data_IF_813903956067
#
_entry.id   IF_813903956067
#
_cell.length_a   1.000
_cell.length_b   1.000
_cell.length_c   1.000
_cell.angle_alpha   90.00
_cell.angle_beta   90.00
_cell.angle_gamma   90.00
#
_symmetry.space_group_name_H-M   'P 1'
#
loop_
_entity.id
_entity.type
_entity.pdbx_description
1 polymer ?
#
# COMPACT_ATOMS: atom_id res chain seq x y z
N UNK A 1 66.79 -29.63 -3.33
CA UNK A 1 65.19 -28.99 -3.76
C UNK A 1 64.44 -28.84 -3.05
N UNK A 2 64.04 -28.07 -2.25
CA UNK A 2 62.63 -28.27 -1.43
C UNK A 2 61.35 -27.46 -1.68
N UNK A 3 60.52 -28.15 -2.11
CA UNK A 3 59.53 -27.80 -2.93
C UNK A 3 58.73 -27.28 -1.96
N UNK A 4 58.34 -26.17 -1.57
CA UNK A 4 57.33 -25.98 -0.04
C UNK A 4 56.01 -25.58 -0.99
N UNK A 5 55.29 -26.36 -0.93
CA UNK A 5 53.32 -26.17 -1.56
C UNK A 5 52.44 -25.49 -0.27
N UNK A 6 52.74 -24.28 -1.19
CA UNK A 6 51.20 -23.74 -0.31
C UNK A 6 50.28 -24.29 -0.67
N UNK A 7 49.92 -24.08 0.28
CA UNK A 7 48.28 -24.56 0.40
C UNK A 7 47.29 -23.47 0.68
N UNK A 8 46.26 -22.65 -0.32
CA UNK A 8 45.87 -21.45 -0.35
C UNK A 8 44.41 -22.01 0.67
N UNK A 9 44.16 -21.71 1.58
CA UNK A 9 43.16 -21.69 2.36
C UNK A 9 42.29 -20.40 2.13
N UNK A 10 41.39 -21.23 0.69
CA UNK A 10 40.25 -20.24 0.35
C UNK A 10 39.38 -20.37 1.60
N UNK A 11 39.18 -19.61 2.69
CA UNK A 11 38.17 -19.24 3.50
C UNK A 11 37.47 -18.53 2.66
N UNK A 12 35.85 -19.63 2.42
CA UNK A 12 34.78 -18.85 2.44
C UNK A 12 33.92 -18.18 3.06
N UNK A 13 34.44 -16.44 3.18
CA UNK A 13 33.66 -15.79 4.13
C UNK A 13 32.67 -15.66 3.94
N UNK A 14 31.62 -16.24 4.30
CA UNK A 14 30.08 -16.84 4.26
C UNK A 14 29.65 -15.04 4.88
N UNK A 15 29.67 -14.08 3.12
CA UNK A 15 28.67 -12.87 3.94
C UNK A 15 27.93 -13.20 4.73
N UNK A 16 28.01 -12.56 6.14
CA UNK A 16 27.48 -12.56 7.16
C UNK A 16 25.55 -11.71 6.37
N UNK A 17 24.51 -12.51 6.69
CA UNK A 17 23.71 -12.67 6.39
C UNK A 17 23.00 -11.17 6.62
N UNK A 18 23.42 -9.96 6.22
CA UNK A 18 23.42 -8.51 6.56
C UNK A 18 22.08 -8.44 6.52
N UNK A 19 21.56 -7.76 7.63
CA UNK A 19 19.99 -6.84 7.70
C UNK A 19 19.66 -6.64 6.06
N UNK A 20 18.73 -7.15 5.96
CA UNK A 20 18.20 -6.85 3.93
C UNK A 20 17.95 -5.32 4.26
N UNK A 21 18.61 -4.22 3.14
CA UNK A 21 18.43 -3.26 3.22
C UNK A 21 16.96 -3.54 2.62
N UNK A 22 15.89 -2.56 2.44
CA UNK A 22 14.68 -1.93 2.48
C UNK A 22 15.00 -1.47 0.96
N UNK A 23 14.65 -2.73 0.02
CA UNK A 23 14.74 -2.47 -1.47
C UNK A 23 13.43 -1.87 -2.65
N UNK A 24 13.55 -0.34 -2.04
CA UNK A 24 11.73 -0.18 -2.68
C UNK A 24 11.81 -0.24 -3.93
N UNK A 25 12.73 -0.56 -4.93
CA UNK A 25 12.80 -0.65 -6.49
C UNK A 25 12.33 -2.47 -6.68
N UNK A 26 13.07 -3.07 -6.01
CA UNK A 26 12.22 -4.39 -5.79
C UNK A 26 10.86 -4.81 -5.92
N UNK A 27 10.26 -4.64 -4.28
CA UNK A 27 9.48 -4.20 -3.34
C UNK A 27 8.17 -3.15 -4.58
N UNK A 28 8.43 -2.37 -5.14
CA UNK A 28 7.73 -1.33 -5.78
C UNK A 28 7.48 -1.38 -7.19
N UNK A 29 9.03 -2.44 -8.00
CA UNK A 29 8.35 -2.53 -9.36
C UNK A 29 7.59 -2.68 -10.49
N UNK A 30 6.92 -1.87 -11.32
CA UNK A 30 6.10 -1.88 -12.43
C UNK A 30 5.96 -2.49 -13.71
N UNK A 31 5.69 -3.14 -14.41
CA UNK A 31 5.76 -3.61 -15.94
C UNK A 31 4.94 -2.86 -16.94
N UNK A 32 5.50 -2.68 -18.07
CA UNK A 32 4.63 -2.28 -19.12
C UNK A 32 4.13 -3.45 -20.24
N UNK A 33 2.95 -3.37 -20.21
CA UNK A 33 2.40 -4.69 -21.30
C UNK A 33 1.92 -4.31 -22.49
N UNK A 34 2.54 -4.73 -23.63
CA UNK A 34 2.04 -3.95 -24.97
C UNK A 34 1.32 -5.06 -25.46
N UNK A 35 1.06 -4.83 -26.99
CA UNK A 35 0.15 -5.08 -27.74
C UNK A 35 0.57 -4.59 -29.05
N UNK A 36 0.94 -4.72 -30.28
CA UNK A 36 0.85 -4.44 -31.44
C UNK A 36 -0.10 -5.09 -32.76
N UNK A 37 -0.97 -4.42 -33.69
CA UNK A 37 -1.50 -4.82 -34.41
C UNK A 37 -2.95 -5.19 -33.74
N UNK A 38 -3.11 -4.80 -33.06
CA UNK A 38 -4.87 -4.96 -32.05
C UNK A 38 -6.00 -4.85 -32.83
N UNK A 39 -6.77 -5.35 -33.19
CA UNK A 39 -8.04 -4.91 -34.11
C UNK A 39 -8.66 -4.53 -33.36
N UNK A 40 -9.45 -3.17 -34.31
CA UNK A 40 -10.62 -2.62 -33.28
C UNK A 40 -11.48 -2.80 -32.35
N UNK A 41 -11.89 -4.62 -33.35
CA UNK A 41 -13.28 -5.47 -32.23
C UNK A 41 -12.85 -6.20 -31.19
N UNK A 42 -11.35 -5.86 -31.00
CA UNK A 42 -10.76 -6.43 -29.87
C UNK A 42 -10.51 -5.37 -28.05
N UNK A 43 -10.63 -4.33 -29.43
CA UNK A 43 -10.14 -3.30 -28.11
C UNK A 43 -11.59 -2.59 -27.79
N UNK A 44 -12.36 -2.35 -28.33
CA UNK A 44 -13.61 -1.44 -28.47
C UNK A 44 -14.75 -2.47 -29.19
N UNK A 45 -14.99 -3.16 -28.08
CA UNK A 45 -16.21 -4.30 -28.22
C UNK A 45 -17.72 -3.54 -28.32
N UNK A 46 -18.36 -3.86 -29.37
CA UNK A 46 -19.50 -3.31 -29.80
C UNK A 46 -20.50 -2.77 -29.01
N UNK A 47 -20.66 -3.83 -28.25
CA UNK A 47 -21.72 -4.36 -27.11
C UNK A 47 -21.55 -4.49 -26.21
N UNK A 48 -21.59 -3.70 -25.15
CA UNK A 48 -21.55 -3.56 -23.62
C UNK A 48 -21.74 -5.49 -22.89
N UNK A 49 -23.00 -5.92 -24.48
CA UNK A 49 -23.62 -6.98 -23.65
C UNK A 49 -22.79 -8.04 -23.76
N UNK A 50 -21.56 -7.80 -24.96
CA UNK A 50 -21.26 -9.16 -25.56
C UNK A 50 -20.89 -10.00 -24.60
N UNK A 51 -20.88 -11.09 -23.93
CA UNK A 51 -20.77 -12.28 -23.65
C UNK A 51 -18.97 -12.71 -23.57
N UNK A 52 -18.80 -12.01 -24.89
CA UNK A 52 -17.28 -12.44 -25.16
C UNK A 52 -16.41 -11.81 -23.83
N UNK A 53 -15.26 -12.88 -23.20
CA UNK A 53 -14.51 -12.47 -22.51
C UNK A 53 -13.68 -11.29 -23.00
N UNK A 54 -13.68 -10.07 -21.75
CA UNK A 54 -12.90 -8.54 -22.52
C UNK A 54 -11.27 -9.15 -22.28
N UNK A 55 -10.97 -9.03 -23.66
CA UNK A 55 -9.21 -8.93 -23.40
C UNK A 55 -8.74 -7.67 -22.97
N UNK A 56 -9.18 -6.72 -23.04
CA UNK A 56 -8.59 -5.26 -23.07
C UNK A 56 -9.63 -4.57 -21.99
N UNK A 57 -8.90 -3.39 -20.99
CA UNK A 57 -7.80 -3.76 -20.42
C UNK A 57 -7.88 -4.67 -19.70
N UNK A 58 -5.89 -4.94 -19.47
CA UNK A 58 -5.77 -6.34 -18.65
C UNK A 58 -6.16 -6.03 -17.45
N UNK A 59 -6.67 -4.98 -16.87
CA UNK A 59 -7.60 -4.85 -15.70
C UNK A 59 -9.09 -4.64 -16.13
N UNK A 60 -9.88 -5.86 -15.54
CA UNK A 60 -10.87 -6.18 -16.39
C UNK A 60 -12.47 -5.24 -16.39
N UNK A 61 -11.74 -4.08 -14.61
CA UNK A 61 -12.94 -3.35 -14.32
C UNK A 61 -13.18 -2.26 -15.56
N UNK A 62 -12.59 -1.93 -17.01
CA UNK A 62 -12.21 -0.53 -17.16
C UNK A 62 -12.85 -0.76 -18.61
N UNK A 63 -13.01 0.24 -19.46
CA UNK A 63 -13.41 0.40 -20.62
C UNK A 63 -12.15 0.89 -21.43
N UNK A 64 -11.73 0.58 -22.46
CA UNK A 64 -10.48 1.24 -23.01
C UNK A 64 -10.77 2.86 -23.55
N UNK A 65 -11.69 2.88 -24.30
CA UNK A 65 -12.46 3.96 -25.13
C UNK A 65 -12.05 5.06 -23.76
N UNK A 66 -13.13 4.53 -22.46
CA UNK A 66 -13.35 5.62 -21.07
C UNK A 66 -12.31 5.66 -20.20
N UNK A 67 -11.09 4.50 -20.27
CA UNK A 67 -10.64 4.93 -19.36
C UNK A 67 -8.91 4.92 -19.38
N UNK A 68 -8.68 4.78 -21.19
CA UNK A 68 -7.16 4.87 -21.59
C UNK A 68 -7.33 6.34 -22.46
N UNK A 69 -5.91 6.82 -22.61
CA UNK A 69 -5.65 7.80 -23.43
C UNK A 69 -5.66 7.27 -24.57
N UNK A 70 -6.37 8.06 -25.85
CA UNK A 70 -6.00 8.04 -27.14
C UNK A 70 -6.04 8.80 -28.25
N UNK A 71 -6.13 8.99 -29.62
CA UNK A 71 -5.99 10.18 -30.71
C UNK A 71 -7.11 11.59 -30.09
N UNK A 72 -7.98 11.00 -29.76
CA UNK A 72 -8.90 11.74 -28.93
C UNK A 72 -8.75 12.70 -27.33
N UNK A 73 -8.28 11.64 -26.75
CA UNK A 73 -7.77 12.41 -25.52
C UNK A 73 -6.37 11.90 -25.21
N UNK A 74 -5.55 12.29 -25.58
CA UNK A 74 -4.06 12.28 -25.27
C UNK A 74 -4.09 12.68 -23.76
N UNK A 75 -2.86 12.19 -23.44
CA UNK A 75 -2.13 12.33 -21.90
C UNK A 75 -2.37 14.03 -21.83
N UNK A 76 -1.99 14.79 -21.09
CA UNK A 76 -2.22 15.90 -20.19
C UNK A 76 -1.20 16.49 -19.95
N UNK A 77 0.55 15.43 -19.73
CA UNK A 77 1.86 15.71 -19.95
C UNK A 77 2.36 14.09 -19.69
N UNK A 78 3.83 14.46 -20.01
CA UNK A 78 4.55 13.50 -19.65
C UNK A 78 4.67 12.39 -18.53
N UNK A 79 4.98 13.49 -17.55
CA UNK A 79 3.94 12.89 -16.52
C UNK A 79 3.01 11.83 -15.97
N UNK A 80 2.07 12.30 -16.37
CA UNK A 80 0.65 11.48 -16.54
C UNK A 80 0.87 10.22 -17.40
N UNK A 81 1.69 9.82 -18.52
CA UNK A 81 1.65 8.70 -18.66
C UNK A 81 3.02 7.69 -18.26
N UNK A 82 3.78 8.36 -17.02
CA UNK A 82 4.34 7.31 -16.46
C UNK A 82 4.03 7.18 -14.87
N UNK A 83 2.62 7.23 -14.60
CA UNK A 83 2.08 7.08 -13.13
C UNK A 83 1.19 5.95 -13.25
N UNK A 84 1.02 5.11 -12.46
CA UNK A 84 0.66 3.47 -12.32
C UNK A 84 -1.08 3.36 -12.73
N UNK A 85 -0.93 2.28 -13.67
CA UNK A 85 -2.55 2.38 -14.01
C UNK A 85 -2.41 3.09 -15.76
N UNK A 86 -1.57 3.75 -15.97
CA UNK A 86 -1.90 4.62 -16.91
C UNK A 86 -1.85 3.40 -18.66
N UNK A 87 -2.48 3.85 -18.75
CA UNK A 87 -2.87 3.10 -20.57
C UNK A 87 -2.37 4.17 -21.63
N UNK A 88 -2.59 3.46 -23.07
CA UNK A 88 -2.78 4.43 -24.23
C UNK A 88 -2.78 3.10 -25.46
N UNK A 89 -3.72 4.09 -26.00
CA UNK A 89 -3.94 3.13 -27.55
C UNK A 89 -3.91 3.89 -28.87
N UNK A 90 -3.01 3.49 -30.06
CA UNK A 90 -2.90 4.27 -31.12
C UNK A 90 -3.32 4.05 -32.29
N UNK A 91 -3.70 4.12 -33.30
CA UNK A 91 -4.38 3.34 -34.28
C UNK A 91 -3.07 3.31 -35.21
N UNK A 92 -2.87 1.80 -35.58
CA UNK A 92 -1.44 1.85 -36.68
C UNK A 92 -2.18 1.46 -38.31
N UNK A 93 -3.37 1.20 -38.40
CA UNK A 93 -3.70 1.53 -39.73
C UNK A 93 -5.04 1.66 -39.71
N UNK A 94 -6.42 1.27 -40.62
CA UNK A 94 -7.95 1.28 -40.88
C UNK A 94 -8.70 0.82 -39.85
N UNK A 95 -7.87 -0.35 -39.03
CA UNK A 95 -9.15 -0.92 -37.84
C UNK A 95 -8.31 -1.67 -37.49
N UNK A 96 -7.12 -1.45 -36.91
CA UNK A 96 -5.18 -1.86 -36.29
C UNK A 96 -4.84 -0.80 -35.06
N UNK A 97 -4.40 -1.30 -34.21
CA UNK A 97 -4.41 -0.18 -32.76
C UNK A 97 -2.80 -0.96 -32.37
N UNK A 98 -1.84 -0.21 -31.62
CA UNK A 98 -0.63 -0.03 -31.02
C UNK A 98 -1.35 0.20 -29.41
N UNK A 99 -1.31 -1.14 -28.31
CA UNK A 99 -2.10 -0.57 -26.84
C UNK A 99 -0.96 -0.86 -25.99
N UNK A 100 -0.57 0.24 -25.08
CA UNK A 100 -0.17 -0.47 -23.56
C UNK A 100 -0.35 -0.17 -22.46
N UNK A 101 -0.01 -1.07 -21.29
CA UNK A 101 -0.65 -0.55 -20.31
C UNK A 101 0.71 -0.91 -19.04
N UNK A 102 0.34 0.58 -18.07
CA UNK A 102 1.63 0.27 -17.31
C UNK A 102 0.75 -0.29 -15.91
N UNK A 103 1.32 -1.71 -15.36
CA UNK A 103 0.63 -2.10 -14.45
C UNK A 103 1.61 -2.62 -12.98
N UNK A 104 1.16 -2.82 -11.77
CA UNK A 104 2.35 -3.21 -11.14
C UNK A 104 2.63 -4.52 -11.00
N UNK A 105 4.03 -4.61 -10.87
CA UNK A 105 4.90 -5.89 -11.06
C UNK A 105 4.61 -7.17 -10.11
N UNK A 106 5.15 -8.07 -10.74
CA UNK A 106 4.49 -9.28 -10.03
C UNK A 106 4.77 -9.53 -8.48
N UNK A 107 5.44 -9.02 -7.93
CA UNK A 107 6.38 -8.93 -6.63
C UNK A 107 5.12 -7.82 -5.73
N UNK A 108 4.70 -6.57 -6.33
CA UNK A 108 4.13 -5.75 -6.37
C UNK A 108 2.58 -6.30 -6.16
N UNK A 109 1.94 -7.09 -7.34
CA UNK A 109 0.64 -7.46 -6.96
C UNK A 109 0.42 -8.97 -6.17
N UNK A 110 1.34 -9.62 -6.31
CA UNK A 110 1.45 -10.98 -5.93
C UNK A 110 1.95 -11.46 -4.48
N UNK A 111 2.04 -10.16 -3.23
CA UNK A 111 2.25 -10.15 -2.16
C UNK A 111 1.45 -9.43 -1.43
N UNK A 112 1.53 -9.49 -0.16
CA UNK A 112 0.32 -8.61 0.72
C UNK A 112 1.54 -7.98 1.69
N UNK A 113 1.22 -7.02 2.55
CA UNK A 113 1.87 -6.93 4.08
C UNK A 113 2.84 -7.67 4.99
N UNK A 114 2.23 -9.05 5.25
CA UNK A 114 2.95 -10.14 5.70
C UNK A 114 3.94 -10.95 4.86
N UNK A 115 4.30 -10.94 3.53
CA UNK A 115 5.02 -11.35 2.55
C UNK A 115 6.55 -10.06 2.87
N UNK A 116 5.80 -8.91 2.49
CA UNK A 116 6.63 -8.17 2.75
C UNK A 116 7.56 -7.96 4.19
N UNK A 117 6.77 -7.94 5.37
CA UNK A 117 7.04 -7.64 6.50
C UNK A 117 7.87 -8.75 6.78
N UNK A 118 8.16 -10.29 6.16
CA UNK A 118 8.99 -11.26 6.77
C UNK A 118 9.44 -10.98 5.48
N UNK A 119 9.89 -10.68 4.61
CA UNK A 119 11.23 -10.38 3.45
C UNK A 119 10.86 -11.66 2.50
N UNK A 120 9.71 -12.15 2.00
CA UNK A 120 8.82 -13.29 1.34
C UNK A 120 8.54 -12.92 -0.02
N UNK A 121 8.38 -13.91 -0.97
CA UNK A 121 7.94 -13.29 -2.25
C UNK A 121 7.75 -15.01 -2.77
N UNK A 122 6.16 -15.61 -3.05
CA UNK A 122 6.04 -16.91 -3.24
C UNK A 122 4.86 -17.33 -4.63
N UNK A 123 4.51 -15.59 -4.75
CA UNK A 123 3.47 -15.71 -6.12
C UNK A 123 2.49 -15.83 -5.63
N UNK A 124 1.95 -14.93 -4.31
CA UNK A 124 0.79 -15.16 -3.78
C UNK A 124 0.66 -14.11 -2.73
N UNK A 125 -0.72 -14.48 -1.70
CA UNK A 125 -0.87 -13.49 -0.20
C UNK A 125 -0.53 -14.69 0.54
N UNK A 126 0.55 -14.35 1.42
CA UNK A 126 1.46 -14.89 2.85
C UNK A 126 0.00 -14.15 4.09
N UNK A 127 0.23 -15.62 4.76
CA UNK A 127 -0.88 -15.92 5.93
C UNK A 127 -0.39 -16.62 7.35
N UNK A 128 -0.37 -15.33 8.44
CA UNK A 128 0.76 -15.72 8.97
C UNK A 128 0.19 -17.05 10.06
N UNK A 129 1.35 -17.91 10.39
CA UNK A 129 0.68 -19.79 10.87
C UNK A 129 0.83 -20.44 10.30
N UNK A 130 0.34 -20.58 8.87
CA UNK A 130 0.02 -21.06 7.42
C UNK A 130 1.06 -21.68 7.55
N UNK A 131 2.26 -21.82 7.18
CA UNK A 131 3.62 -22.81 6.91
C UNK A 131 3.94 -22.93 8.48
N UNK A 132 3.55 -22.28 9.14
CA UNK A 132 3.96 -22.95 10.96
C UNK A 132 2.57 -24.19 11.30
N UNK A 133 2.09 -24.35 10.75
CA UNK A 133 0.92 -25.51 10.38
C UNK A 133 -0.40 -24.85 11.17
N UNK A 134 -0.79 -23.79 11.70
CA UNK A 134 -1.90 -23.50 12.08
C UNK A 134 -2.93 -23.07 11.19
N UNK A 135 -2.99 -23.97 10.26
CA UNK A 135 -4.03 -23.61 8.95
C UNK A 135 -4.40 -22.22 8.52
N UNK A 136 -6.05 -22.16 8.27
CA UNK A 136 -6.30 -21.43 7.37
C UNK A 136 -6.66 -20.00 8.59
N UNK A 137 -6.86 -18.68 8.33
CA UNK A 137 -7.16 -17.88 9.97
C UNK A 137 -8.84 -18.10 9.66
N UNK A 138 -9.51 -18.45 10.78
CA UNK A 138 -10.90 -18.40 10.23
C UNK A 138 -10.99 -16.75 11.11
N UNK A 139 -11.51 -15.60 10.50
CA UNK A 139 -12.12 -14.12 10.70
C UNK A 139 -13.00 -13.79 11.25
N UNK A 140 -13.84 -14.89 12.31
CA UNK A 140 -14.44 -15.16 13.52
C UNK A 140 -14.14 -15.11 14.64
N UNK A 141 -12.98 -15.37 14.60
CA UNK A 141 -11.94 -16.12 15.94
C UNK A 141 -10.39 -15.53 15.80
N UNK A 142 -10.16 -15.16 15.17
CA UNK A 142 -8.84 -13.76 15.14
C UNK A 142 -8.73 -12.70 15.79
N UNK A 143 -7.78 -12.63 16.62
CA UNK A 143 -7.25 -11.87 17.43
C UNK A 143 -6.17 -11.32 17.46
N UNK A 144 -5.63 -10.40 18.39
CA UNK A 144 -3.89 -10.10 18.59
C UNK A 144 -3.42 -11.60 19.20
N UNK A 145 -4.05 -12.50 20.59
CA UNK A 145 -3.61 -13.23 20.61
C UNK A 145 -3.04 -14.45 19.44
N UNK A 146 -4.25 -14.27 18.98
CA UNK A 146 -4.03 -15.55 17.56
C UNK A 146 -3.16 -15.03 16.52
N UNK A 147 -3.16 -14.18 16.42
CA UNK A 147 -2.05 -13.35 15.29
C UNK A 147 -0.43 -13.79 16.23
N UNK A 148 -0.80 -13.43 17.02
CA UNK A 148 0.72 -13.41 17.76
C UNK A 148 1.25 -14.84 17.80
N UNK A 149 0.53 -15.57 17.73
CA UNK A 149 0.71 -17.31 17.74
C UNK A 149 0.85 -17.28 16.89
N UNK A 150 0.14 -16.79 15.46
CA UNK A 150 0.67 -17.58 14.20
C UNK A 150 1.69 -16.92 13.68
N UNK A 151 2.57 -15.76 14.21
CA UNK A 151 3.49 -15.34 14.14
C UNK A 151 4.91 -15.90 14.29
N UNK A 152 4.33 -16.26 15.79
CA UNK A 152 5.48 -17.25 16.17
C UNK A 152 5.26 -18.59 15.71
N UNK A 153 4.31 -19.10 15.36
CA UNK A 153 4.77 -20.59 14.88
C UNK A 153 5.12 -20.63 13.47
N UNK A 154 5.34 -18.96 12.58
CA UNK A 154 6.25 -18.93 11.92
C UNK A 154 7.81 -18.79 11.88
N UNK A 155 8.42 -18.65 12.81
CA UNK A 155 9.57 -18.33 13.60
C UNK A 155 9.59 -17.07 14.26
N UNK A 156 9.22 -16.11 14.44
CA UNK A 156 9.03 -14.76 14.75
C UNK A 156 9.30 -14.57 15.98
N UNK A 157 10.05 -13.90 16.81
CA UNK A 157 10.56 -13.91 18.19
C UNK A 157 9.85 -12.81 18.86
N UNK A 158 8.90 -12.90 19.87
CA UNK A 158 8.58 -11.98 20.70
C UNK A 158 9.43 -10.67 20.97
N UNK A 159 9.54 -9.43 20.92
CA UNK A 159 10.21 -8.55 21.38
C UNK A 159 9.66 -7.39 22.06
N UNK A 160 10.31 -6.62 22.61
CA UNK A 160 8.94 -5.63 23.72
C UNK A 160 9.71 -4.08 22.34
N UNK A 161 8.67 -3.10 22.98
CA UNK A 161 8.48 -2.20 22.19
C UNK A 161 9.76 -1.52 22.20
N UNK A 162 10.29 -1.30 23.23
CA UNK A 162 11.75 -0.70 23.36
C UNK A 162 12.85 -1.21 22.39
N UNK A 163 13.12 -2.84 22.68
CA UNK A 163 13.92 -3.37 21.99
C UNK A 163 13.50 -3.13 20.11
N UNK A 164 12.46 -3.00 19.56
CA UNK A 164 12.13 -2.48 18.28
C UNK A 164 12.09 -1.65 17.91
N UNK A 165 12.13 -0.79 18.85
CA UNK A 165 12.09 1.38 18.60
C UNK A 165 13.01 1.71 18.65
N UNK A 166 13.50 1.27 20.19
CA UNK A 166 14.49 2.33 20.44
C UNK A 166 15.65 1.48 20.29
N UNK A 167 15.84 0.49 20.59
CA UNK A 167 17.25 -0.75 20.09
C UNK A 167 17.66 -0.68 18.98
N UNK A 168 19.25 -0.96 18.71
CA UNK A 168 19.72 -1.55 17.56
C UNK A 168 19.10 -2.31 16.39
N UNK A 169 19.10 -1.97 15.60
CA UNK A 169 19.03 -2.91 13.95
C UNK A 169 19.62 -4.51 14.33
N UNK A 170 18.76 -5.41 14.32
CA UNK A 170 19.68 -6.76 14.18
C UNK A 170 20.56 -6.87 13.42
N UNK A 171 21.68 -7.35 13.87
CA UNK A 171 22.85 -7.89 12.63
C UNK A 171 22.27 -8.58 11.65
N UNK A 172 21.55 -9.88 12.17
CA UNK A 172 20.40 -10.71 11.50
C UNK A 172 18.92 -10.45 11.47
N UNK A 173 18.29 -10.39 10.54
CA UNK A 173 16.99 -10.27 10.50
C UNK A 173 16.19 -8.94 10.77
N UNK A 174 14.82 -8.19 11.55
CA UNK A 174 14.38 -6.97 10.82
C UNK A 174 13.44 -7.28 12.16
N UNK A 175 13.14 -6.26 12.73
CA UNK A 175 11.70 -5.87 13.47
C UNK A 175 10.82 -5.61 12.76
N UNK A 176 9.73 -6.23 13.35
CA UNK A 176 8.00 -5.85 12.22
C UNK A 176 6.95 -5.70 13.52
N UNK A 177 5.58 -4.50 13.48
CA UNK A 177 4.90 -4.51 14.07
C UNK A 177 3.73 -5.36 13.51
N UNK A 178 3.17 -5.94 14.41
CA UNK A 178 1.46 -6.53 13.89
C UNK A 178 0.53 -5.67 14.48
N UNK A 179 -0.55 -5.44 13.47
CA UNK A 179 -1.99 -5.13 13.63
C UNK A 179 -2.61 -5.67 13.11
N UNK A 180 -3.62 -5.44 13.97
CA UNK A 180 -4.96 -6.24 13.93
C UNK A 180 -6.20 -5.07 13.73
N UNK A 181 -6.97 -5.63 12.64
CA UNK A 181 -8.59 -4.29 12.38
C UNK A 181 -9.37 -5.67 12.91
N UNK A 182 -10.33 -5.22 14.55
CA UNK A 182 -11.72 -5.88 14.17
C UNK A 182 -12.60 -6.02 13.71
N UNK A 183 -13.77 -6.74 13.51
CA UNK A 183 -14.96 -6.58 12.94
C UNK A 183 -15.16 -5.11 13.25
N UNK A 184 -15.33 -4.37 14.44
CA UNK A 184 -16.12 -2.83 15.08
C UNK A 184 -15.46 -2.24 14.59
N UNK A 185 -14.48 -2.25 14.03
CA UNK A 185 -13.14 -1.04 13.77
C UNK A 185 -13.12 -0.80 12.05
N UNK A 186 -14.68 -0.95 11.83
CA UNK A 186 -15.06 -0.86 10.24
C UNK A 186 -16.77 -0.99 10.29
N UNK A 187 -17.18 -0.54 9.38
CA UNK A 187 -18.80 -0.02 9.42
C UNK A 187 -19.05 -0.03 8.54
N UNK A 188 -17.79 -0.83 7.55
CA UNK A 188 -18.40 -1.16 5.62
C UNK A 188 -18.97 -2.06 5.12
N UNK A 189 -19.41 -2.56 4.45
CA UNK A 189 -20.54 -3.94 3.69
C UNK A 189 -18.80 -4.68 3.39
N UNK A 190 -18.74 -5.96 3.46
CA UNK A 190 -17.92 -7.29 3.82
C UNK A 190 -16.73 -6.50 4.59
N UNK A 191 -16.28 -5.27 5.36
CA UNK A 191 -15.37 -5.43 6.62
C UNK A 191 -15.77 -6.84 7.32
N UNK A 192 -14.05 -7.62 7.33
CA UNK A 192 -13.71 -8.53 8.10
C UNK A 192 -12.49 -8.39 8.68
N UNK A 193 -12.50 -9.10 10.17
CA UNK A 193 -11.43 -8.95 10.68
C UNK A 193 -10.49 -9.34 10.16
N UNK A 194 -8.86 -8.57 10.09
CA UNK A 194 -8.02 -8.30 9.17
C UNK A 194 -6.52 -7.75 9.95
N UNK A 195 -5.19 -8.34 9.23
CA UNK A 195 -4.00 -7.75 9.61
C UNK A 195 -3.54 -6.89 9.46
N UNK A 196 -1.86 -6.59 9.67
CA UNK A 196 -1.45 -5.78 8.73
C UNK A 196 -0.06 -5.75 9.91
N UNK A 197 1.04 -5.15 8.81
CA UNK A 197 2.33 -5.24 9.51
C UNK A 197 3.25 -4.31 8.93
N UNK A 198 3.69 -3.98 10.09
CA UNK A 198 4.61 -2.60 9.40
C UNK A 198 6.63 -3.84 9.49
N UNK A 199 7.32 -3.25 9.27
CA UNK A 199 8.83 -3.46 8.67
C UNK A 199 9.64 -2.39 9.20
N UNK A 200 10.75 -2.61 10.14
CA UNK A 200 11.60 -2.05 10.60
C UNK A 200 12.98 -1.88 9.49
N UNK A 201 13.20 -0.63 8.56
CA UNK A 201 14.33 -0.83 7.97
C UNK A 201 15.51 -0.73 8.45
N UNK A 202 16.79 -0.98 7.68
CA UNK A 202 18.27 -0.51 8.63
C UNK A 202 18.41 0.88 8.57
N UNK A 203 17.54 1.94 8.60
CA UNK A 203 17.77 3.16 8.55
C UNK A 203 16.81 4.03 9.52
N UNK A 204 16.23 2.38 10.32
CA UNK A 204 15.75 2.75 11.74
C UNK A 204 13.98 2.94 11.45
N UNK A 205 13.53 3.50 10.18
CA UNK A 205 12.05 3.95 9.81
C UNK A 205 11.32 2.55 9.50
N UNK A 206 10.30 3.11 9.72
CA UNK A 206 9.18 1.79 9.43
C UNK A 206 8.83 2.05 8.37
N UNK A 207 8.86 0.67 7.15
CA UNK A 207 7.67 0.67 6.25
C UNK A 207 6.29 -0.09 6.00
N UNK A 208 5.72 -0.03 5.37
CA UNK A 208 4.31 -1.04 4.94
C UNK A 208 3.86 -1.17 3.85
N UNK A 209 3.02 -1.84 3.81
CA UNK A 209 2.54 -2.68 2.48
C UNK A 209 1.28 -2.75 2.75
N UNK A 210 0.07 -2.35 1.54
CA UNK A 210 -1.52 -2.21 1.98
C UNK A 210 -1.76 -2.52 0.30
N UNK A 211 -2.16 -4.42 0.61
CA UNK A 211 -2.47 -4.80 -0.31
C UNK A 211 -1.41 -4.99 -1.68
N UNK A 212 -1.96 -4.61 -3.07
CA UNK A 212 -1.05 -4.42 -4.22
C UNK A 212 -0.49 -2.95 -3.94
N UNK A 213 -0.82 -1.96 -3.47
CA UNK A 213 -0.27 -0.71 -3.20
C UNK A 213 1.02 -0.65 -3.08
N UNK A 214 2.06 0.12 -3.61
CA UNK A 214 3.43 0.21 -3.05
C UNK A 214 3.59 0.29 -1.67
N UNK A 215 4.65 0.12 -1.38
CA UNK A 215 5.63 -0.06 0.29
C UNK A 215 5.57 1.35 -0.03
N UNK A 216 5.21 1.71 1.34
CA UNK A 216 5.87 3.33 1.43
C UNK A 216 6.54 3.28 3.03
N UNK A 217 7.43 4.32 3.84
CA UNK A 217 7.65 4.59 4.60
C UNK A 217 6.80 5.65 5.69
N UNK A 218 5.61 5.58 4.87
CA UNK A 218 4.60 6.65 5.44
C UNK A 218 2.99 6.08 6.06
N UNK A 219 2.49 6.81 7.06
CA UNK A 219 1.87 6.32 7.42
C UNK A 219 0.12 7.53 6.88
N UNK A 220 -1.06 7.27 6.80
CA UNK A 220 -1.97 7.65 6.53
C UNK A 220 -2.29 9.51 6.29
N UNK A 221 -1.37 10.03 7.26
CA UNK A 221 -1.40 11.12 7.09
C UNK A 221 -0.17 11.82 6.14
N UNK A 222 0.49 10.94 5.77
CA UNK A 222 1.90 11.41 4.78
C UNK A 222 2.82 11.42 5.72
N UNK A 223 3.24 11.16 7.11
CA UNK A 223 4.28 11.34 7.70
C UNK A 223 5.33 10.02 8.03
N UNK A 224 6.48 10.14 8.17
CA UNK A 224 7.50 8.87 7.96
C UNK A 224 6.94 8.26 9.35
N UNK A 225 7.29 7.42 8.92
CA UNK A 225 7.15 6.42 10.22
C UNK A 225 7.65 5.78 10.92
N UNK A 226 8.20 6.78 12.51
CA UNK A 226 9.18 6.29 13.18
C UNK A 226 9.06 5.34 14.11
N UNK A 227 7.52 5.54 14.56
CA UNK A 227 7.09 4.35 15.67
C UNK A 227 6.12 3.95 14.94
N UNK A 228 6.11 2.67 14.95
CA UNK A 228 4.55 1.62 14.65
C UNK A 228 3.57 2.35 15.62
N UNK A 229 3.24 2.21 17.06
CA UNK A 229 2.46 2.54 17.91
C UNK A 229 1.89 4.16 17.64
N UNK A 230 2.94 4.93 17.25
CA UNK A 230 2.37 6.69 17.09
C UNK A 230 1.84 6.81 15.67
N UNK A 231 1.98 5.72 14.89
CA UNK A 231 1.76 5.92 13.27
C UNK A 231 0.20 5.66 12.85
N UNK A 232 -0.57 6.90 11.98
CA UNK A 232 -1.79 6.12 11.44
C UNK A 232 -2.13 5.44 10.42
N UNK A 233 -2.60 4.41 10.53
CA UNK A 233 -2.84 3.11 9.64
C UNK A 233 -4.29 3.22 8.99
N UNK A 234 -3.93 3.29 7.81
CA UNK A 234 -5.47 3.61 7.30
C UNK A 234 -6.33 2.14 7.11
N UNK A 235 -7.47 2.10 6.65
CA UNK A 235 -8.52 0.71 6.65
C UNK A 235 -8.83 0.97 7.75
N UNK A 236 -8.82 1.04 9.51
CA UNK A 236 -9.34 0.36 10.31
C UNK A 236 -8.10 -0.27 11.22
N UNK A 237 -7.02 -0.54 11.29
CA UNK A 237 -5.84 -1.05 11.76
C UNK A 237 -6.11 -0.43 13.30
N UNK A 238 -6.56 -0.31 14.10
CA UNK A 238 -6.47 0.02 15.46
C UNK A 238 -5.99 -0.35 16.89
N UNK A 239 -5.56 -1.72 16.66
CA UNK A 239 -5.34 -2.72 17.57
C UNK A 239 -3.74 -3.26 17.40
N UNK A 240 -2.46 -2.11 18.01
CA UNK A 240 -1.28 -3.10 18.24
C UNK A 240 -1.07 -4.08 18.49
N UNK A 241 -0.95 -4.95 18.41
CA UNK A 241 -0.77 -6.60 19.18
C UNK A 241 0.58 -6.88 19.45
N UNK A 242 1.82 -6.69 19.19
CA UNK A 242 3.22 -6.67 19.40
C UNK A 242 4.10 -6.64 18.65
N UNK A 243 5.26 -6.44 18.59
CA UNK A 243 6.56 -6.30 18.14
C UNK A 243 7.24 -7.59 17.66
N UNK A 244 8.06 -7.98 17.12
CA UNK A 244 8.37 -9.38 16.94
C UNK A 244 9.64 -9.00 16.13
N UNK A 245 10.92 -9.92 16.17
CA UNK A 245 12.00 -10.16 15.31
C UNK A 245 11.92 -11.24 14.55
N UNK A 246 11.93 -11.11 13.39
CA UNK A 246 12.11 -12.46 11.66
C UNK A 246 13.47 -12.33 11.64
N UNK A 247 13.95 -13.13 11.24
CA UNK A 247 14.89 -13.68 10.68
C UNK A 247 14.37 -14.38 8.94
N UNK A 248 14.39 -13.79 8.21
CA UNK A 248 13.87 -13.98 6.58
C UNK A 248 14.40 -15.88 6.34
N UNK A 249 15.62 -15.96 6.48
CA UNK A 249 16.41 -17.21 6.20
C UNK A 249 15.69 -18.40 7.54
N UNK A 250 14.90 -18.35 8.20
CA UNK A 250 14.66 -18.60 9.52
C UNK A 250 12.55 -18.96 9.47
N UNK A 251 12.64 -18.03 8.99
CA UNK A 251 10.73 -17.74 8.74
C UNK A 251 10.20 -18.79 7.89
N UNK A 252 9.14 -20.03 8.29
CA UNK A 252 8.17 -20.63 7.72
C UNK A 252 7.26 -19.32 6.94
N UNK A 253 7.27 -19.36 5.70
CA UNK A 253 6.11 -18.45 5.43
C UNK A 253 6.14 -19.27 4.05
N UNK A 254 4.47 -18.97 4.09
CA UNK A 254 3.73 -19.71 2.61
C UNK A 254 3.12 -18.58 2.14
N UNK A 255 2.75 -18.40 0.53
CA UNK A 255 1.85 -17.87 -0.02
C UNK A 255 0.78 -18.54 -0.44
N UNK A 256 -0.43 -18.53 -0.31
CA UNK A 256 -1.69 -18.60 -0.80
C UNK A 256 -1.55 -18.23 -2.48
N UNK A 257 -1.37 -18.55 -3.32
CA UNK A 257 -1.84 -18.37 -4.69
C UNK A 257 -2.67 -17.64 -4.83
N UNK A 258 -2.40 -16.13 -5.35
CA UNK A 258 -3.75 -15.11 -5.66
C UNK A 258 -4.15 -15.89 -7.55
N UNK A 259 -5.14 -15.58 -7.87
CA UNK A 259 -5.26 -15.56 -9.26
C UNK A 259 -4.59 -14.50 -10.26
N UNK A 260 -3.83 -15.02 -11.08
CA UNK A 260 -3.07 -13.92 -11.98
C UNK A 260 -3.95 -13.54 -13.34
N UNK A 261 -4.75 -12.76 -12.91
CA UNK A 261 -5.30 -12.19 -13.68
C UNK A 261 -4.53 -11.68 -15.22
N UNK A 262 -3.62 -10.84 -14.67
CA UNK A 262 -2.99 -10.08 -16.04
C UNK A 262 -2.46 -11.13 -16.66
N UNK A 263 -1.33 -11.97 -16.06
CA UNK A 263 -0.69 -13.52 -16.98
C UNK A 263 -2.35 -13.82 -17.92
N UNK A 264 -3.23 -14.54 -17.32
CA UNK A 264 -4.47 -15.13 -17.67
C UNK A 264 -4.87 -14.10 -18.96
N UNK A 265 -5.02 -12.88 -18.92
CA UNK A 265 -5.41 -11.81 -20.13
C UNK A 265 -4.57 -12.13 -21.04
N UNK A 266 -2.86 -11.97 -20.56
CA UNK A 266 -1.81 -12.18 -21.58
C UNK A 266 -1.93 -13.12 -22.46
N UNK A 267 -1.73 -14.54 -21.68
CA UNK A 267 -2.42 -15.80 -22.20
C UNK A 267 -3.24 -15.46 -23.36
N UNK A 268 -4.31 -15.32 -23.06
CA UNK A 268 -5.53 -14.84 -24.06
C UNK A 268 -5.34 -13.94 -25.09
N UNK A 269 -3.99 -13.16 -24.92
CA UNK A 269 -4.13 -12.48 -25.96
C UNK A 269 -3.20 -12.85 -27.10
N UNK A 270 -1.97 -13.93 -26.47
CA UNK A 270 -1.24 -14.42 -27.69
C UNK A 270 -2.01 -15.49 -27.78
N UNK A 271 -3.16 -16.19 -27.58
CA UNK A 271 -4.37 -16.88 -27.75
C UNK A 271 -4.89 -16.63 -29.47
N UNK A 272 -5.25 -15.27 -29.15
CA UNK A 272 -5.52 -14.24 -30.39
C UNK A 272 -4.88 -14.31 -31.39
N UNK A 273 -3.73 -14.53 -31.20
CA UNK A 273 -2.50 -14.05 -32.41
C UNK A 273 -1.80 -12.76 -32.18
N UNK A 274 -2.19 -12.17 -30.80
CA UNK A 274 -1.28 -10.55 -31.08
C UNK A 274 0.26 -10.78 -30.13
N UNK A 275 1.05 -9.88 -30.88
CA UNK A 275 1.94 -9.79 -30.50
C UNK A 275 2.23 -9.07 -29.45
N UNK A 276 2.77 -9.75 -28.04
CA UNK A 276 2.61 -9.06 -26.76
C UNK A 276 4.18 -9.28 -25.96
N UNK A 277 4.24 -7.65 -25.98
CA UNK A 277 5.53 -7.21 -24.85
C UNK A 277 4.91 -6.95 -23.05
N UNK A 278 6.28 -7.83 -22.58
CA UNK A 278 6.38 -7.25 -21.21
C UNK A 278 7.36 -6.77 -20.98
N UNK A 279 7.63 -5.31 -20.77
CA UNK A 279 8.79 -5.05 -20.13
C UNK A 279 9.01 -3.94 -18.55
N UNK A 280 9.82 -4.97 -17.94
CA UNK A 280 9.88 -4.34 -16.50
C UNK A 280 10.42 -2.72 -16.42
N UNK A 281 9.68 -2.04 -15.14
CA UNK A 281 10.01 -0.67 -15.40
C UNK A 281 10.49 -0.43 -14.35
N UNK A 282 11.28 0.45 -13.88
CA UNK A 282 12.09 0.73 -12.94
C UNK A 282 10.51 1.02 -12.09
N UNK A 283 10.71 1.63 -10.39
CA UNK A 283 9.73 2.10 -9.64
C UNK A 283 10.72 3.83 -9.97
N UNK A 284 9.59 4.28 -9.57
CA UNK A 284 9.66 5.93 -9.95
C UNK A 284 9.39 6.48 -8.97
N UNK A 285 9.22 7.38 -7.27
CA UNK A 285 8.39 7.62 -6.48
C UNK A 285 8.32 8.81 -7.28
N UNK A 286 8.00 9.56 -8.13
CA UNK A 286 8.01 10.63 -8.47
C UNK A 286 6.68 10.54 -9.08
N UNK A 287 6.11 8.95 -9.57
CA UNK A 287 5.27 8.80 -10.53
C UNK A 287 4.40 7.65 -10.13
N UNK A 288 5.20 6.82 -9.72
CA UNK A 288 4.06 5.55 -9.12
C UNK A 288 4.66 5.53 -7.48
N UNK A 289 4.85 6.42 -6.85
CA UNK A 289 4.44 7.17 -5.41
C UNK A 289 3.46 7.68 -5.41
N UNK A 290 2.38 7.24 -5.72
CA UNK A 290 1.02 8.21 -6.11
C UNK A 290 1.32 9.87 -5.35
N UNK A 291 0.81 10.52 -6.41
CA UNK A 291 0.08 12.16 -6.20
C UNK A 291 -0.95 11.21 -4.67
N UNK A 292 -1.38 12.34 -3.91
CA UNK A 292 -2.00 11.83 -2.70
C UNK A 292 -3.38 11.79 -3.32
N UNK A 293 -3.77 12.62 -4.61
CA UNK A 293 -5.43 12.53 -4.68
C UNK A 293 -5.31 10.80 -5.27
N UNK A 294 -3.95 10.32 -6.10
CA UNK A 294 -4.18 9.22 -6.35
C UNK A 294 -3.94 8.16 -5.58
N UNK A 295 -3.56 8.41 -4.36
CA UNK A 295 -3.22 7.41 -3.10
C UNK A 295 -4.61 7.43 -2.27
N UNK A 296 -5.19 8.83 -2.60
CA UNK A 296 -7.02 9.30 -1.70
C UNK A 296 -7.43 8.18 -2.72
N UNK A 297 -7.68 8.34 -4.41
CA UNK A 297 -7.99 7.04 -4.91
C UNK A 297 -7.68 5.73 -5.36
N UNK A 298 -6.38 5.33 -4.54
CA UNK A 298 -6.06 3.90 -4.51
C UNK A 298 -6.74 3.66 -3.01
N UNK A 299 -6.88 4.34 -2.20
CA UNK A 299 -7.30 3.64 -1.14
C UNK A 299 -8.92 3.78 -0.98
N UNK A 300 -10.10 4.92 -1.62
CA UNK A 300 -11.19 4.50 -2.14
C UNK A 300 -11.29 3.80 -3.37
N UNK A 301 -10.51 2.82 -4.23
CA UNK A 301 -10.63 1.51 -5.03
C UNK A 301 -10.17 0.54 -4.15
N UNK A 302 -9.09 0.53 -2.75
CA UNK A 302 -9.26 -0.29 -2.27
C UNK A 302 -10.29 -0.34 -0.89
N UNK A 303 -11.00 0.42 -0.79
CA UNK A 303 -12.18 0.81 -0.15
C UNK A 303 -13.11 -0.43 -0.76
N UNK A 304 -13.24 0.15 -2.35
CA UNK A 304 -14.34 -0.42 -3.28
C UNK A 304 -14.06 -1.48 -3.50
N UNK A 305 -13.05 -2.25 -3.44
CA UNK A 305 -12.27 -3.74 -4.07
C UNK A 305 -12.97 -4.55 -2.41
N UNK A 306 -12.46 -3.65 -1.89
CA UNK A 306 -13.45 -4.68 -0.47
C UNK A 306 -14.70 -4.42 0.08
N UNK A 307 -15.47 -3.50 -0.93
CA UNK A 307 -16.96 -3.25 -0.88
C UNK A 307 -17.47 -4.05 -1.53
N UNK A 308 -16.77 -4.85 -2.28
CA UNK A 308 -18.08 -5.09 -3.91
C UNK A 308 -18.32 -3.88 -4.45
N UNK A 309 -18.73 -4.15 -5.69
CA UNK A 309 -19.37 -2.78 -6.73
C UNK A 309 -20.27 -1.69 -5.88
N UNK A 310 -20.10 -0.07 -5.56
CA UNK A 310 -21.19 0.09 -4.59
C UNK A 310 -21.97 0.47 -5.35
N UNK A 311 -23.39 0.48 -4.90
CA UNK A 311 -24.68 1.24 -5.14
C UNK A 311 -24.81 1.78 -6.26
N UNK A 312 -24.82 1.76 -7.37
CA UNK A 312 -25.06 2.35 -8.49
C UNK A 312 -25.82 3.92 -8.36
N UNK A 313 -26.38 4.13 -7.00
CA UNK A 313 -26.64 5.35 -7.03
C UNK A 313 -25.39 6.59 -6.30
N UNK A 314 -24.53 5.98 -5.17
CA UNK A 314 -23.62 6.09 -4.97
C UNK A 314 -22.44 6.63 -5.83
N UNK A 315 -22.39 5.94 -6.45
CA UNK A 315 -21.60 6.01 -7.53
C UNK A 315 -21.65 7.34 -8.19
N UNK A 316 -23.19 7.40 -9.11
CA UNK A 316 -23.58 8.79 -9.39
C UNK A 316 -23.48 9.56 -8.92
N UNK A 317 -23.91 9.83 -7.27
CA UNK A 317 -23.46 10.69 -6.46
C UNK A 317 -22.07 11.27 -6.48
N UNK A 318 -21.04 10.26 -6.23
CA UNK A 318 -19.34 10.72 -5.87
C UNK A 318 -19.07 11.32 -7.43
N UNK A 319 -19.29 10.84 -8.77
CA UNK A 319 -19.25 11.29 -10.34
C UNK A 319 -19.70 12.69 -10.18
N UNK A 320 -21.18 13.08 -9.42
CA UNK A 320 -21.26 14.87 -9.88
C UNK A 320 -20.83 15.17 -9.04
N UNK A 321 -20.36 14.83 -7.48
CA UNK A 321 -19.75 15.69 -7.09
C UNK A 321 -18.10 16.34 -7.33
N UNK A 322 -17.51 14.98 -8.27
CA UNK A 322 -16.10 15.24 -8.61
C UNK A 322 -16.29 16.16 -9.90
N UNK A 323 -17.25 16.08 -10.60
CA UNK A 323 -17.67 16.82 -11.46
C UNK A 323 -18.08 18.32 -10.93
N UNK A 324 -18.77 18.45 -9.90
CA UNK A 324 -18.70 20.09 -9.50
C UNK A 324 -17.44 20.62 -8.93
N UNK A 325 -16.35 19.65 -8.30
CA UNK A 325 -15.03 19.89 -8.03
C UNK A 325 -14.53 20.65 -9.23
N UNK A 326 -14.60 20.00 -10.60
CA UNK A 326 -13.82 20.27 -11.81
C UNK A 326 -14.20 21.79 -12.30
N UNK A 327 -15.46 21.84 -12.50
CA UNK A 327 -15.87 22.71 -12.85
C UNK A 327 -16.14 24.42 -11.66
N UNK A 328 -15.52 23.84 -10.61
CA UNK A 328 -15.84 25.23 -10.12
C UNK A 328 -14.80 26.44 -10.57
N UNK A 329 -14.85 27.46 -10.81
CA UNK A 329 -13.96 28.10 -11.39
C UNK A 329 -12.95 28.60 -10.03
N UNK A 330 -11.75 28.55 -10.65
CA UNK A 330 -10.23 28.71 -9.90
C UNK A 330 -10.59 30.37 -9.28
N UNK A 331 -10.22 29.89 -8.07
CA UNK A 331 -10.63 30.96 -6.80
C UNK A 331 -9.28 32.56 -7.25
N UNK A 332 -9.77 33.47 -7.09
CA UNK A 332 -9.16 34.76 -7.52
C UNK A 332 -7.99 34.69 -7.34
N UNK A 333 -6.71 34.54 -8.19
CA UNK A 333 -5.61 34.37 -7.81
C UNK A 333 -5.24 36.10 -7.70
N UNK A 334 -4.72 35.98 -6.68
CA UNK A 334 -4.22 37.68 -5.51
C UNK A 334 -3.16 37.64 -6.35
N UNK A 335 -3.00 38.55 -7.79
CA UNK A 335 -1.93 39.35 -7.86
C UNK A 335 -1.99 40.70 -7.90
N UNK A 336 -1.28 41.43 -7.08
CA UNK A 336 -1.21 42.60 -7.19
C UNK A 336 -1.98 43.75 -5.51
N UNK A 337 -1.16 43.27 -4.28
CA UNK A 337 -0.28 44.74 -3.37
C UNK A 337 0.62 44.58 -3.51
N UNK A 338 1.62 45.31 -3.97
CA UNK A 338 2.64 46.30 -3.35
C UNK A 338 2.28 47.05 -1.83
N UNK A 339 3.49 47.43 -1.73
CA UNK A 339 3.87 47.48 -0.60
C UNK A 339 2.66 48.74 0.16
N UNK A 340 2.05 48.85 1.57
CA UNK A 340 1.93 49.81 2.00
C UNK A 340 1.90 49.38 3.82
N UNK A 341 2.78 49.97 4.76
CA UNK A 341 3.31 49.54 6.02
C UNK A 341 1.47 49.72 7.00
N UNK A 342 1.79 48.98 8.46
CA UNK A 342 0.48 48.50 9.61
C UNK A 342 1.21 50.00 10.04
N UNK A 343 -0.08 51.28 9.91
CA UNK A 343 -0.28 52.00 11.49
C UNK A 343 -0.83 51.11 12.43
N UNK A 344 -0.58 51.36 13.63
CA UNK A 344 -0.84 50.73 14.34
C UNK A 344 -2.34 51.07 15.29
N UNK A 345 -2.98 49.97 16.10
CA UNK A 345 -4.03 50.73 17.07
C UNK A 345 -3.72 50.83 18.20
N UNK A 346 -4.47 52.45 18.76
CA UNK A 346 -4.20 52.39 20.15
C UNK A 346 -4.90 51.56 20.96
N UNK A 347 -4.44 51.78 22.24
CA UNK A 347 -4.38 51.50 23.93
C UNK A 347 -6.08 51.31 23.78
N UNK A 348 -6.51 50.54 24.45
CA UNK A 348 -7.21 50.76 25.96
C UNK A 348 -6.51 49.91 27.16
N UNK A 349 -6.57 50.71 28.18
CA UNK A 349 -6.08 50.25 29.28
C UNK A 349 -7.49 50.34 30.00
N UNK A 350 -7.58 48.98 31.14
CA UNK A 350 -8.21 49.07 32.33
C UNK A 350 -7.81 47.92 33.36
N UNK A 351 -6.64 48.25 34.65
CA UNK A 351 -7.35 47.86 36.21
C UNK A 351 -6.95 46.12 36.09
N UNK A 352 -5.34 45.97 36.93
CA UNK A 352 -5.57 44.95 37.52
C UNK A 352 -5.56 45.53 39.26
N UNK A 353 -6.78 44.37 39.72
CA UNK A 353 -5.91 44.09 41.16
C UNK A 353 -6.09 42.82 41.36
N UNK A 354 -4.93 42.53 42.21
CA UNK A 354 -4.93 40.94 42.81
C UNK A 354 -5.24 40.65 43.97
N UNK A 355 -5.33 39.61 45.29
CA UNK A 355 -5.17 38.62 45.08
C UNK A 355 -5.84 38.03 47.06
N UNK A 356 -6.53 36.60 46.84
CA UNK A 356 -7.20 36.56 48.10
C UNK A 356 -7.06 34.51 48.09
N UNK A 357 -6.49 34.43 49.61
CA UNK A 357 -6.36 32.99 50.19
C UNK A 357 -6.65 32.37 50.71
N UNK A 358 -6.93 30.77 51.11
CA UNK A 358 -7.30 30.28 51.95
C UNK A 358 -8.80 29.58 52.32
N UNK A 359 -8.85 28.39 52.52
CA UNK A 359 -9.78 28.09 53.88
C UNK A 359 -10.42 26.56 53.06
N UNK A 360 -10.03 25.64 54.01
CA UNK A 360 -10.42 24.69 54.92
C UNK A 360 -11.52 23.45 54.40
N UNK A 361 -10.82 22.20 54.68
CA UNK A 361 -11.03 20.94 55.36
C UNK A 361 -12.87 20.76 55.30
N UNK A 362 -12.89 19.59 55.12
CA UNK A 362 -13.04 17.70 55.76
C UNK A 362 -13.75 16.83 55.02
N UNK A 363 -13.08 15.58 55.05
CA UNK A 363 -13.78 14.63 56.03
C UNK A 363 -14.39 14.20 56.02
N UNK A 364 -15.02 12.96 55.97
CA UNK A 364 -16.08 11.88 56.09
C UNK A 364 -16.02 10.53 55.26
N UNK A 365 -14.93 9.29 54.84
CA UNK A 365 -15.49 8.24 56.04
C UNK A 365 -16.94 8.09 55.66
N UNK A 366 -17.17 6.38 55.07
CA UNK A 366 -17.55 5.25 55.95
C UNK A 366 -18.88 4.53 55.18
N UNK A 367 -18.69 3.14 54.35
CA UNK A 367 -19.62 2.45 53.73
C UNK A 367 -19.63 1.20 53.48
N UNK A 368 -19.14 0.08 54.28
CA UNK A 368 -19.40 -1.26 53.53
C UNK A 368 -20.50 -1.61 53.55
N UNK A 369 -20.85 -3.35 52.70
CA UNK A 369 -22.23 -4.03 52.56
C UNK A 369 -22.87 -3.68 51.30
N UNK A 370 -23.33 -4.63 50.66
CA UNK A 370 -22.86 -6.21 51.11
C UNK A 370 -24.66 -6.78 50.31
N UNK A 371 -24.51 -8.04 49.27
CA UNK A 371 -25.34 -8.66 49.06
C UNK A 371 -24.26 -10.11 47.94
#
# INVERSE_FOLDING_TARGET
MLAVAAVALFAVIRAADAAVAYNEALWNSFSRYEADHVPAKLLFPINKESSGPKLFPLDLVWSVEEDCHGPSRPFPSPVAREVAGACEYKPTGSNMYKFWQKLPGDRLRFSNCYCYAADFYGGGWCYPGLAGGMGEMDPRTTSCADLSRRVVADGGVPVTRKAAVEGPVPAAGHYIALYYRPQSSCDFPHCMPDFHFLRRDMGGTWSQKTGEAPVTNRDADGKIIKDPQAARLGGGYTKLCGYFKVDPAKMKVKAQRTPDRVNNLLQRWREAGLEVHVTPLPYNPATDAVDPAARDAQRLQSQREQLGAPDPQQQQLQQSQAQALRQAPAGPTNNGRDAAAPAAPASNQQQQQQPGKAGGRRLMRGGAGGA
#
